data_IF_574380688607
#
_entry.id   IF_574380688607
#
_cell.length_a   1.000
_cell.length_b   1.000
_cell.length_c   1.000
_cell.angle_alpha   90.00
_cell.angle_beta   90.00
_cell.angle_gamma   90.00
#
_symmetry.space_group_name_H-M   'P 1'
#
loop_
_entity.id
_entity.type
_entity.pdbx_description
1 polymer ?
#
# COMPACT_ATOMS: atom_id res chain seq x y z
N UNK A 1 42.33 35.31 -37.80
CA UNK A 1 42.40 34.38 -36.46
C UNK A 1 41.14 33.98 -35.85
N UNK A 2 40.99 32.45 -35.96
CA UNK A 2 41.87 31.79 -35.60
C UNK A 2 41.15 30.85 -34.12
N UNK A 3 40.33 29.31 -34.42
CA UNK A 3 40.17 29.07 -32.89
C UNK A 3 39.32 27.70 -33.59
N UNK A 4 39.84 26.55 -33.50
CA UNK A 4 39.09 25.43 -33.84
C UNK A 4 38.65 24.99 -32.72
N UNK A 5 37.19 24.16 -32.47
CA UNK A 5 37.11 22.65 -32.33
C UNK A 5 37.11 21.73 -31.31
N UNK A 6 36.46 21.45 -30.29
CA UNK A 6 36.41 19.53 -30.00
C UNK A 6 34.73 18.85 -30.33
N UNK A 7 34.19 18.58 -30.60
CA UNK A 7 33.23 17.19 -30.44
C UNK A 7 33.77 15.84 -30.36
N UNK A 8 33.50 15.01 -29.04
CA UNK A 8 33.84 14.33 -29.03
C UNK A 8 32.44 13.14 -29.26
N UNK A 9 33.16 11.74 -30.06
CA UNK A 9 32.50 11.02 -30.73
C UNK A 9 33.39 9.33 -29.95
N UNK A 10 32.16 8.90 -29.39
CA UNK A 10 32.87 7.55 -28.87
C UNK A 10 32.85 6.22 -30.61
N UNK A 11 33.94 5.91 -30.26
CA UNK A 11 33.79 4.60 -31.14
C UNK A 11 33.58 3.08 -30.66
N UNK A 12 33.17 2.67 -31.60
CA UNK A 12 32.91 1.34 -32.27
C UNK A 12 34.67 0.94 -31.70
N UNK A 13 34.43 -0.71 -31.58
CA UNK A 13 34.95 -2.02 -32.12
C UNK A 13 34.15 -2.88 -32.47
N UNK A 14 34.41 -3.78 -33.87
CA UNK A 14 33.85 -4.47 -34.78
C UNK A 14 34.98 -6.08 -34.06
N UNK A 15 34.53 -7.44 -34.06
CA UNK A 15 34.78 -8.80 -33.76
C UNK A 15 36.44 -9.22 -34.76
N UNK A 16 36.57 -10.37 -34.33
CA UNK A 16 36.79 -10.99 -35.66
C UNK A 16 36.44 -12.48 -35.23
N UNK A 17 36.01 -13.22 -36.62
CA UNK A 17 35.68 -14.53 -37.28
C UNK A 17 36.88 -15.90 -36.61
N UNK A 18 35.85 -16.69 -36.87
CA UNK A 18 36.65 -18.27 -37.09
C UNK A 18 35.92 -19.25 -36.47
N UNK A 19 35.50 -19.99 -36.55
CA UNK A 19 35.51 -21.48 -38.09
C UNK A 19 35.49 -22.49 -37.36
N UNK A 20 34.16 -23.62 -37.61
CA UNK A 20 33.84 -24.60 -38.30
C UNK A 20 34.46 -25.82 -37.41
N UNK A 21 33.83 -27.29 -37.53
CA UNK A 21 32.84 -27.97 -38.44
C UNK A 21 32.62 -29.20 -38.02
N UNK A 22 31.15 -29.93 -37.82
CA UNK A 22 30.88 -31.26 -38.01
C UNK A 22 31.01 -32.47 -36.83
N UNK A 23 29.78 -32.79 -36.85
CA UNK A 23 29.49 -33.85 -35.49
C UNK A 23 30.02 -35.05 -35.41
N UNK A 24 29.52 -35.90 -34.50
CA UNK A 24 30.11 -37.36 -34.69
C UNK A 24 29.11 -38.52 -33.74
N UNK A 25 28.16 -38.84 -34.21
CA UNK A 25 27.84 -40.03 -33.48
C UNK A 25 27.75 -40.90 -32.33
N UNK A 26 26.80 -41.33 -31.98
CA UNK A 26 26.83 -42.31 -30.87
C UNK A 26 27.47 -43.97 -31.41
N UNK A 27 28.06 -44.45 -30.93
CA UNK A 27 27.43 -46.04 -30.66
C UNK A 27 27.05 -46.62 -29.85
N UNK A 28 25.98 -47.96 -29.64
CA UNK A 28 25.71 -48.63 -28.51
C UNK A 28 26.25 -49.34 -27.86
N UNK A 29 25.98 -49.91 -27.14
CA UNK A 29 26.16 -51.20 -26.41
C UNK A 29 27.30 -51.63 -25.81
N UNK A 30 27.12 -52.47 -24.72
CA UNK A 30 27.20 -54.18 -24.30
C UNK A 30 26.56 -54.08 -22.77
N UNK A 31 25.90 -55.59 -22.86
CA UNK A 31 25.01 -56.37 -22.00
C UNK A 31 25.90 -57.14 -21.06
N UNK A 32 25.84 -57.44 -19.93
CA UNK A 32 26.10 -58.46 -19.20
C UNK A 32 25.20 -59.06 -18.71
N UNK A 33 24.86 -60.45 -19.35
CA UNK A 33 23.88 -61.52 -18.21
C UNK A 33 24.41 -62.00 -17.01
N UNK A 34 23.29 -62.45 -15.83
CA UNK A 34 23.50 -63.46 -15.26
C UNK A 34 22.43 -64.01 -14.60
N UNK A 35 21.53 -65.30 -14.74
CA UNK A 35 20.41 -66.11 -13.82
C UNK A 35 19.41 -65.86 -14.37
N UNK A 36 18.57 -67.08 -14.77
CA UNK A 36 18.12 -68.37 -14.79
C UNK A 36 18.16 -68.42 -13.32
N UNK A 37 17.06 -69.61 -13.06
CA UNK A 37 15.82 -70.46 -13.62
C UNK A 37 14.17 -70.36 -12.82
N UNK A 38 13.66 -71.11 -13.19
CA UNK A 38 12.29 -71.15 -13.97
C UNK A 38 10.82 -71.15 -13.00
N UNK A 39 9.90 -70.91 -13.87
CA UNK A 39 8.78 -72.16 -13.60
C UNK A 39 7.63 -71.43 -14.70
N UNK A 40 7.26 -71.46 -15.90
CA UNK A 40 6.22 -71.81 -16.41
C UNK A 40 5.07 -72.25 -15.61
N UNK A 41 3.61 -72.07 -15.31
CA UNK A 41 2.78 -72.55 -15.89
C UNK A 41 1.29 -72.04 -15.42
N UNK A 42 0.25 -72.08 -16.24
CA UNK A 42 -0.71 -71.96 -16.15
C UNK A 42 -1.72 -70.28 -16.36
N UNK A 43 -1.37 -69.86 -17.47
CA UNK A 43 -2.20 -68.74 -17.82
C UNK A 43 -3.52 -68.95 -18.45
N UNK A 44 -4.24 -69.51 -17.67
CA UNK A 44 -6.14 -69.43 -17.78
C UNK A 44 -6.86 -69.72 -16.50
N UNK A 45 -7.94 -68.69 -15.96
CA UNK A 45 -8.54 -69.08 -15.09
C UNK A 45 -8.78 -66.85 -13.52
N UNK A 46 -8.51 -66.50 -14.07
CA UNK A 46 -8.57 -65.44 -13.12
C UNK A 46 -9.11 -64.19 -13.88
N UNK A 47 -10.56 -64.34 -14.48
CA UNK A 47 -11.06 -63.12 -15.38
C UNK A 47 -12.59 -63.28 -14.82
N UNK A 48 -12.74 -63.45 -13.27
CA UNK A 48 -13.95 -62.75 -13.01
C UNK A 48 -13.76 -62.47 -11.70
N UNK A 49 -12.55 -62.45 -11.09
CA UNK A 49 -12.12 -61.47 -9.79
C UNK A 49 -11.92 -59.89 -10.13
N UNK A 50 -11.78 -59.67 -11.21
CA UNK A 50 -11.20 -58.48 -11.69
C UNK A 50 -12.26 -57.51 -11.91
N UNK A 51 -13.68 -58.00 -11.27
CA UNK A 51 -14.89 -56.70 -11.61
C UNK A 51 -15.70 -56.37 -10.52
N UNK A 52 -14.87 -57.01 -9.66
CA UNK A 52 -15.61 -56.52 -8.29
C UNK A 52 -14.74 -55.47 -6.97
N UNK A 53 -14.11 -54.99 -8.22
CA UNK A 53 -13.01 -53.70 -7.42
C UNK A 53 -13.52 -52.55 -7.81
N UNK A 54 -14.31 -52.05 -9.04
CA UNK A 54 -15.12 -51.01 -9.42
C UNK A 54 -15.83 -50.05 -8.65
N UNK A 55 -16.45 -50.19 -7.61
CA UNK A 55 -17.23 -49.65 -6.41
C UNK A 55 -16.78 -49.48 -5.41
N UNK A 56 -15.66 -48.31 -4.94
CA UNK A 56 -15.50 -47.64 -4.16
C UNK A 56 -14.33 -46.85 -4.25
N UNK A 57 -14.48 -45.77 -5.13
CA UNK A 57 -13.86 -44.23 -5.10
C UNK A 57 -14.86 -43.50 -5.59
N UNK A 58 -15.53 -42.90 -4.80
CA UNK A 58 -15.89 -41.55 -4.17
C UNK A 58 -15.15 -40.32 -4.40
N UNK A 59 -14.52 -40.72 -5.81
CA UNK A 59 -13.23 -39.17 -5.61
C UNK A 59 -14.34 -37.79 -4.81
N UNK A 60 -14.02 -37.54 -3.89
CA UNK A 60 -14.47 -36.43 -3.09
C UNK A 60 -13.71 -35.31 -4.14
N UNK A 61 -15.46 -34.44 -4.04
CA UNK A 61 -15.42 -33.38 -4.83
C UNK A 61 -14.61 -32.60 -5.02
N UNK A 62 -13.78 -32.31 -5.99
CA UNK A 62 -12.75 -30.94 -5.37
C UNK A 62 -13.08 -30.08 -4.91
N UNK A 63 -12.54 -29.74 -3.70
CA UNK A 63 -12.38 -28.89 -2.63
C UNK A 63 -13.21 -27.56 -3.64
N UNK A 64 -14.52 -27.10 -3.22
CA UNK A 64 -14.84 -25.74 -4.08
C UNK A 64 -13.66 -24.88 -4.14
N UNK A 65 -12.72 -24.34 -5.26
CA UNK A 65 -11.93 -23.03 -4.79
C UNK A 65 -12.71 -22.41 -4.23
N UNK A 66 -12.39 -21.91 -2.31
CA UNK A 66 -13.14 -20.93 -1.90
C UNK A 66 -13.23 -19.91 -3.04
N UNK A 67 -14.38 -19.00 -2.83
CA UNK A 67 -14.69 -17.97 -3.42
C UNK A 67 -13.65 -16.76 -3.09
N UNK A 68 -12.73 -16.52 -4.27
CA UNK A 68 -11.52 -15.75 -3.80
C UNK A 68 -11.42 -14.77 -2.53
N UNK A 69 -10.98 -14.91 -1.92
CA UNK A 69 -10.97 -14.48 -0.36
C UNK A 69 -11.03 -12.52 -0.31
N UNK A 70 -12.43 -12.30 -0.71
CA UNK A 70 -12.83 -11.11 -0.46
C UNK A 70 -11.75 -10.26 0.22
N UNK A 71 -11.06 -9.37 -0.39
CA UNK A 71 -10.31 -8.28 0.12
C UNK A 71 -9.60 -7.75 1.43
N UNK A 72 -9.26 -8.56 2.64
CA UNK A 72 -9.05 -8.30 3.60
C UNK A 72 -7.49 -8.12 4.12
N UNK A 73 -6.54 -8.50 3.45
CA UNK A 73 -5.16 -7.92 3.52
C UNK A 73 -4.48 -7.12 2.85
N UNK A 74 -5.13 -5.82 3.05
CA UNK A 74 -4.20 -4.70 2.29
C UNK A 74 -3.41 -3.90 3.34
N UNK A 75 -2.43 -3.10 2.65
CA UNK A 75 -1.81 -2.34 3.54
C UNK A 75 -1.17 -1.01 2.79
N UNK A 76 -1.30 0.29 3.78
CA UNK A 76 -0.46 1.38 3.32
C UNK A 76 0.67 1.64 3.91
N UNK A 77 1.31 2.20 2.78
CA UNK A 77 2.99 2.92 3.45
C UNK A 77 2.71 4.33 2.76
N UNK A 78 2.68 5.13 3.88
CA UNK A 78 2.05 6.86 3.09
C UNK A 78 3.50 7.93 3.98
N UNK A 79 4.25 8.26 2.66
CA UNK A 79 5.72 9.03 2.97
C UNK A 79 5.55 10.15 3.00
N UNK A 80 5.34 10.98 3.89
CA UNK A 80 5.96 12.96 3.68
C UNK A 80 7.32 12.62 4.07
N UNK A 81 7.81 13.32 2.47
CA UNK A 81 9.47 13.21 2.36
C UNK A 81 10.05 14.48 2.58
N UNK A 82 9.25 15.35 2.41
CA UNK A 82 9.60 17.08 2.87
C UNK A 82 9.09 17.73 3.99
N UNK A 83 10.36 18.63 4.65
CA UNK A 83 10.35 19.76 5.28
C UNK A 83 10.47 21.02 5.45
N UNK A 84 10.17 22.10 6.36
CA UNK A 84 9.74 23.15 6.39
C UNK A 84 8.03 23.53 6.26
N UNK A 85 7.83 25.05 6.52
CA UNK A 85 7.15 25.48 6.56
C UNK A 85 5.89 25.30 5.06
N UNK A 86 7.66 25.74 4.20
CA UNK A 86 6.74 25.93 2.74
C UNK A 86 6.33 24.56 1.82
N UNK A 87 6.78 23.53 2.62
CA UNK A 87 6.42 22.48 2.05
C UNK A 87 5.07 21.92 2.92
N UNK A 88 4.20 22.28 3.56
CA UNK A 88 3.10 22.17 4.50
C UNK A 88 2.40 20.79 3.46
N UNK A 89 1.80 21.48 2.20
CA UNK A 89 1.03 20.54 1.30
C UNK A 89 1.46 19.45 1.60
N UNK A 90 2.78 18.95 1.34
CA UNK A 90 3.08 17.58 1.48
C UNK A 90 2.72 16.36 2.14
N UNK A 91 2.95 17.14 4.16
CA UNK A 91 2.42 17.21 4.72
C UNK A 91 0.74 16.37 4.94
N UNK A 92 0.02 17.64 4.18
CA UNK A 92 -1.36 17.74 4.31
C UNK A 92 -1.69 16.94 3.56
N UNK A 93 -1.00 16.43 2.36
CA UNK A 93 -1.58 15.59 1.19
C UNK A 93 -1.66 13.78 1.73
N UNK A 94 -0.21 13.41 2.63
CA UNK A 94 -0.24 11.97 3.01
C UNK A 94 -1.36 12.21 4.52
N UNK A 95 -1.51 12.98 5.07
CA UNK A 95 -2.66 12.93 6.08
C UNK A 95 -4.14 12.44 5.64
N UNK A 96 -4.43 13.54 4.39
CA UNK A 96 -5.58 13.27 3.65
C UNK A 96 -5.69 11.99 2.78
N UNK A 97 -4.62 10.91 2.54
CA UNK A 97 -4.64 10.19 1.92
C UNK A 97 -4.79 9.17 3.29
N UNK A 98 -4.13 9.12 4.04
CA UNK A 98 -4.06 8.36 4.96
C UNK A 98 -6.00 8.49 6.19
N UNK A 99 -6.50 9.89 6.29
CA UNK A 99 -8.02 10.10 6.18
C UNK A 99 -8.54 9.09 5.49
N UNK A 100 -8.24 8.98 4.07
CA UNK A 100 -8.96 7.87 2.99
C UNK A 100 -8.75 6.62 3.00
N UNK A 101 -7.50 6.26 3.36
CA UNK A 101 -7.52 4.61 3.60
C UNK A 101 -8.53 4.08 4.21
N UNK A 102 -8.12 5.03 5.71
CA UNK A 102 -9.53 4.69 6.83
C UNK A 102 -10.09 4.62 7.10
N UNK A 103 -11.17 5.77 6.47
CA UNK A 103 -12.68 5.88 5.81
C UNK A 103 -12.87 4.79 4.93
N UNK A 104 -12.09 4.31 4.01
CA UNK A 104 -12.02 2.86 3.69
C UNK A 104 -12.09 1.51 3.95
N UNK A 105 -11.36 1.48 5.14
CA UNK A 105 -11.61 0.30 6.12
C UNK A 105 -9.87 -0.59 6.45
N UNK A 106 -8.89 0.17 5.80
CA UNK A 106 -7.80 -0.07 6.21
C UNK A 106 -7.63 0.61 8.22
N UNK A 107 -7.30 -0.42 8.53
CA UNK A 107 -6.96 -0.54 10.28
C UNK A 107 -5.86 0.20 10.02
N UNK A 108 -5.14 0.68 11.78
CA UNK A 108 -3.99 1.79 11.74
C UNK A 108 -2.67 0.39 12.01
N UNK A 109 -3.05 -0.61 12.20
CA UNK A 109 -2.16 -1.62 12.25
C UNK A 109 -1.78 -1.77 10.86
N UNK A 110 -2.02 -1.94 10.10
CA UNK A 110 -2.00 -2.02 8.65
C UNK A 110 -1.61 -0.72 7.99
N UNK A 111 -1.33 0.55 8.19
CA UNK A 111 -0.88 1.83 7.66
C UNK A 111 0.60 1.91 8.43
N UNK A 112 1.38 2.17 7.70
CA UNK A 112 2.74 3.10 8.06
C UNK A 112 3.04 4.17 7.71
N UNK A 113 2.77 5.09 8.51
CA UNK A 113 2.62 6.90 8.09
C UNK A 113 4.07 7.21 9.02
N UNK A 114 4.71 7.89 7.60
CA UNK A 114 5.43 8.42 7.88
C UNK A 114 5.91 9.90 7.39
N UNK A 115 6.27 10.88 8.58
CA UNK A 115 5.95 12.62 8.55
C UNK A 115 7.11 13.03 8.68
N UNK A 116 7.94 13.56 7.89
CA UNK A 116 9.51 14.29 7.59
C UNK A 116 9.37 15.66 8.55
N UNK A 117 8.23 15.93 9.06
CA UNK A 117 8.23 17.49 9.79
C UNK A 117 6.75 17.04 10.27
N UNK A 118 6.59 18.23 11.25
CA UNK A 118 5.28 18.62 11.86
C UNK A 118 5.20 19.70 12.07
N UNK A 119 3.53 19.51 11.10
CA UNK A 119 3.29 21.45 10.84
C UNK A 119 2.19 21.82 11.85
N UNK A 120 1.62 20.88 12.27
CA UNK A 120 0.65 20.69 13.57
C UNK A 120 1.45 21.23 14.62
N UNK A 121 2.35 21.37 15.05
CA UNK A 121 3.01 21.99 15.91
C UNK A 121 4.46 22.92 15.34
N UNK A 122 4.07 23.10 14.26
CA UNK A 122 5.25 24.50 13.83
C UNK A 122 4.83 26.13 14.54
N UNK A 123 5.63 26.24 14.97
CA UNK A 123 5.49 27.74 15.60
C UNK A 123 4.71 29.19 14.14
N UNK A 124 4.98 28.94 13.48
CA UNK A 124 4.15 29.48 11.96
C UNK A 124 2.88 29.04 11.75
N UNK A 125 2.32 27.89 12.62
CA UNK A 125 1.22 27.48 12.26
C UNK A 125 -0.13 28.42 13.48
N UNK A 126 -0.67 29.38 12.79
CA UNK A 126 -1.97 30.12 13.36
C UNK A 126 -2.79 29.19 14.15
N UNK A 127 -2.90 27.71 13.78
CA UNK A 127 -3.61 27.02 13.74
C UNK A 127 -3.33 25.86 14.70
N UNK A 128 -2.98 25.72 16.58
CA UNK A 128 -1.93 25.10 16.67
C UNK A 128 -3.03 23.34 16.86
N UNK A 129 -1.88 22.47 16.67
CA UNK A 129 -2.34 21.06 16.73
C UNK A 129 -3.46 20.58 15.57
N UNK A 130 -3.79 21.78 14.39
CA UNK A 130 -4.31 21.44 13.12
C UNK A 130 -3.77 21.68 11.88
N UNK A 131 -4.23 20.76 11.15
CA UNK A 131 -3.77 20.51 9.44
C UNK A 131 -4.86 20.78 9.01
N UNK A 132 -4.73 21.75 7.86
CA UNK A 132 -5.84 21.80 6.35
C UNK A 132 -5.28 21.54 5.40
N UNK A 133 -6.12 20.63 4.23
CA UNK A 133 -5.76 20.34 2.84
C UNK A 133 -6.70 21.71 2.08
N UNK A 134 -7.63 22.50 2.73
CA UNK A 134 -8.36 23.41 2.16
C UNK A 134 -8.39 24.66 3.02
N UNK A 135 -8.94 25.62 1.88
CA UNK A 135 -9.05 27.23 2.64
C UNK A 135 -10.39 27.35 3.62
N UNK A 136 -11.43 26.43 3.77
CA UNK A 136 -12.22 26.24 4.45
C UNK A 136 -12.46 26.49 5.82
N UNK A 137 -10.99 26.01 5.98
CA UNK A 137 -10.54 24.63 7.40
C UNK A 137 -11.51 23.88 8.37
N UNK A 138 -12.72 23.31 7.24
CA UNK A 138 -13.79 22.66 8.20
C UNK A 138 -13.32 21.12 8.69
N UNK A 139 -12.30 20.55 7.62
CA UNK A 139 -11.77 19.37 7.94
C UNK A 139 -10.00 19.25 8.66
N UNK A 140 -10.28 19.37 10.03
CA UNK A 140 -9.02 18.83 10.71
C UNK A 140 -8.10 17.42 10.32
N UNK A 141 -6.82 17.12 9.68
CA UNK A 141 -6.58 16.07 9.33
C UNK A 141 -5.36 15.28 10.49
N UNK A 142 -4.75 16.43 11.43
CA UNK A 142 -3.80 16.07 12.30
C UNK A 142 -4.58 15.75 13.62
N UNK A 143 -5.85 15.88 13.86
CA UNK A 143 -6.52 15.49 15.21
C UNK A 143 -6.39 14.55 15.68
N UNK A 144 -7.38 13.47 16.62
CA UNK A 144 -6.70 12.78 17.93
C UNK A 144 -6.47 11.04 17.04
N UNK A 145 -7.03 11.19 15.64
CA UNK A 145 -6.96 9.34 14.99
C UNK A 145 -5.78 9.40 14.33
N UNK A 146 -5.02 10.35 14.27
CA UNK A 146 -3.74 10.07 13.79
C UNK A 146 -2.71 9.16 14.35
N UNK A 147 -2.16 8.07 13.83
CA UNK A 147 -1.10 7.07 14.48
C UNK A 147 0.15 7.84 13.39
N UNK A 148 1.02 8.32 13.96
CA UNK A 148 2.34 8.47 12.97
C UNK A 148 3.24 7.55 13.54
N UNK A 149 4.13 6.51 12.66
CA UNK A 149 5.00 5.37 12.92
C UNK A 149 6.55 6.09 13.05
N UNK A 150 6.86 6.75 12.22
CA UNK A 150 7.74 7.71 11.46
C UNK A 150 7.82 8.86 11.84
N UNK A 151 8.42 9.84 12.88
CA UNK A 151 8.13 11.03 12.94
C UNK A 151 9.67 11.75 12.89
N UNK A 152 9.71 12.92 12.04
CA UNK A 152 11.27 13.93 11.73
C UNK A 152 11.68 13.12 11.33
N UNK A 153 13.14 13.33 12.18
CA UNK A 153 14.58 12.43 11.80
C UNK A 153 14.30 11.00 11.84
N UNK A 154 13.44 10.45 12.09
CA UNK A 154 13.41 9.12 11.40
C UNK A 154 12.90 8.27 10.32
N UNK A 155 12.30 9.77 9.07
CA UNK A 155 11.94 9.84 8.05
C UNK A 155 13.35 9.95 6.75
N UNK A 156 14.24 8.34 7.37
CA UNK A 156 14.93 8.24 6.07
C UNK A 156 14.82 7.61 4.88
N UNK A 157 15.84 7.68 3.72
CA UNK A 157 16.23 6.88 3.24
C UNK A 157 16.03 5.40 3.63
N UNK A 158 17.12 5.24 4.28
CA UNK A 158 17.62 4.20 5.19
C UNK A 158 15.86 3.24 6.09
N UNK A 159 15.28 4.13 6.66
CA UNK A 159 14.38 3.58 7.46
C UNK A 159 13.54 3.18 6.31
N UNK A 160 12.93 4.29 5.50
CA UNK A 160 11.59 3.92 4.40
C UNK A 160 12.30 2.87 3.50
N UNK A 161 13.56 2.20 2.87
CA UNK A 161 14.14 1.13 2.50
C UNK A 161 13.95 -0.50 3.83
N UNK A 162 14.26 -0.22 4.65
CA UNK A 162 14.07 -0.87 5.69
C UNK A 162 12.56 -1.40 6.27
N UNK A 163 11.69 -0.28 6.05
CA UNK A 163 10.38 -0.39 6.06
C UNK A 163 9.73 -1.83 4.93
N UNK A 164 10.11 -1.21 3.49
CA UNK A 164 9.87 -1.92 2.33
C UNK A 164 10.82 -3.28 2.35
N UNK A 165 11.72 -3.66 2.90
CA UNK A 165 12.42 -5.02 2.75
C UNK A 165 12.41 -5.84 4.35
N UNK A 166 11.68 -5.06 4.98
CA UNK A 166 11.67 -5.89 6.22
C UNK A 166 12.70 -5.84 7.01
N UNK A 167 14.28 -5.59 7.01
CA UNK A 167 14.87 -5.77 7.42
C UNK A 167 15.65 -4.71 8.79
N UNK A 168 14.35 -4.87 10.04
CA UNK A 168 14.43 -4.47 11.21
C UNK A 168 15.13 -4.88 12.31
N UNK A 169 15.89 -4.59 13.15
CA UNK A 169 16.54 -5.04 14.25
C UNK A 169 15.41 -5.13 15.06
N UNK A 170 15.61 -6.40 15.76
CA UNK A 170 14.43 -7.40 16.68
C UNK A 170 13.90 -6.29 17.50
N UNK A 171 14.74 -4.83 18.00
CA UNK A 171 14.00 -4.13 19.12
C UNK A 171 13.01 -3.10 18.35
N UNK A 172 13.11 -3.10 17.20
CA UNK A 172 12.15 -2.42 16.40
C UNK A 172 10.68 -3.19 16.80
N UNK A 173 9.48 -1.83 17.29
CA UNK A 173 8.81 -1.84 17.44
C UNK A 173 7.26 -2.58 16.45
N UNK A 174 6.50 -3.01 16.34
CA UNK A 174 5.84 -3.89 15.29
C UNK A 174 5.03 -2.82 14.50
N UNK A 175 4.43 -1.83 15.10
CA UNK A 175 3.65 -0.82 14.38
C UNK A 175 4.32 0.07 13.48
N UNK A 176 6.14 -0.37 13.80
CA UNK A 176 6.74 0.48 12.47
C UNK A 176 7.03 -0.83 11.49
N UNK A 177 6.87 -1.92 11.37
CA UNK A 177 7.07 -2.81 10.41
C UNK A 177 5.99 -3.35 9.82
N UNK A 178 6.37 -2.88 8.18
CA UNK A 178 5.21 -3.61 7.17
C UNK A 178 5.30 -5.53 7.56
N UNK A 179 4.12 -5.22 7.71
CA UNK A 179 3.97 -7.28 8.05
C UNK A 179 3.54 -7.94 7.31
N UNK A 180 3.48 -7.22 5.66
CA UNK A 180 3.02 -7.86 4.91
C UNK A 180 3.07 -9.52 4.40
N UNK A 181 2.44 -10.05 3.75
CA UNK A 181 2.64 -11.82 2.91
C UNK A 181 2.57 -11.49 1.37
N UNK A 182 2.47 -12.58 0.95
CA UNK A 182 2.55 -13.48 -0.48
C UNK A 182 0.97 -13.36 -1.27
N UNK A 183 -0.20 -12.72 -0.12
CA UNK A 183 -1.66 -12.43 -0.85
C UNK A 183 -2.01 -11.05 -0.10
N UNK A 184 -1.11 -9.73 0.38
CA UNK A 184 -1.14 -8.45 0.23
C UNK A 184 -1.10 -7.82 -0.74
N UNK A 185 -2.07 -6.96 -1.21
CA UNK A 185 -1.91 -5.91 -1.66
C UNK A 185 -1.69 -4.72 -0.75
N UNK A 186 -1.01 -3.70 -1.55
CA UNK A 186 0.21 -2.87 -1.14
C UNK A 186 0.18 -1.25 -1.81
N UNK A 187 -0.12 -0.16 -1.31
CA UNK A 187 -0.63 1.07 -1.59
C UNK A 187 0.82 1.88 -0.69
N UNK A 188 1.96 1.95 -1.89
CA UNK A 188 3.16 2.95 -1.57
C UNK A 188 2.61 4.65 -2.46
N UNK A 189 2.38 5.27 -1.20
CA UNK A 189 1.95 6.28 -1.68
C UNK A 189 3.35 7.65 -0.76
N UNK A 190 3.79 8.13 -2.01
CA UNK A 190 5.00 8.93 -1.68
C UNK A 190 4.43 10.25 -1.95
N UNK A 191 4.98 11.33 -1.39
CA UNK A 191 4.59 13.01 -1.99
C UNK A 191 6.03 13.93 -1.44
N UNK A 192 6.44 14.71 -2.13
CA UNK A 192 7.92 16.00 -1.74
C UNK A 192 8.68 16.05 -3.14
N UNK A 193 9.71 16.46 -2.81
CA UNK A 193 10.61 17.41 -4.29
C UNK A 193 11.18 15.97 -4.78
N UNK A 194 11.47 15.83 -5.59
CA UNK A 194 12.09 15.30 -6.87
C UNK A 194 12.31 15.47 -7.97
N UNK A 195 12.97 14.94 -8.88
CA UNK A 195 13.57 15.20 -10.57
C UNK A 195 13.90 13.85 -10.82
N UNK A 196 14.94 13.87 -12.12
CA UNK A 196 14.94 12.81 -12.89
C UNK A 196 15.73 11.57 -12.08
N UNK A 197 14.65 10.67 -12.16
CA UNK A 197 15.10 9.69 -11.19
C UNK A 197 15.39 9.62 -10.11
N UNK A 198 14.74 10.48 -9.08
CA UNK A 198 15.61 10.88 -7.54
C UNK A 198 13.55 11.40 -6.53
N UNK A 199 13.77 11.27 -5.58
CA UNK A 199 12.88 12.02 -4.81
C UNK A 199 13.97 12.58 -3.10
N UNK A 200 14.15 13.57 -2.70
CA UNK A 200 14.62 14.03 -1.59
C UNK A 200 13.39 13.72 -0.77
N UNK A 201 14.59 13.09 0.48
CA UNK A 201 14.21 12.98 1.81
C UNK A 201 14.55 14.35 2.57
N UNK A 202 14.37 14.79 3.63
CA UNK A 202 14.69 15.59 4.56
C UNK A 202 15.06 17.30 3.61
N UNK A 203 14.85 17.14 2.79
CA UNK A 203 16.41 18.07 1.58
C UNK A 203 17.35 17.76 1.85
N UNK A 204 17.89 16.77 2.07
CA UNK A 204 19.60 16.05 2.10
C UNK A 204 19.57 14.86 1.73
N UNK A 205 18.75 13.98 2.05
CA UNK A 205 19.38 12.50 1.21
C UNK A 205 18.25 12.58 -0.31
N UNK A 206 18.99 11.48 -1.15
CA UNK A 206 17.78 11.61 -2.87
C UNK A 206 17.19 9.53 -2.23
N UNK A 207 16.14 9.39 -2.30
CA UNK A 207 16.05 8.01 -2.99
C UNK A 207 15.99 7.72 -4.22
N UNK A 208 17.00 6.95 -4.28
CA UNK A 208 17.39 6.83 -6.13
C UNK A 208 15.89 6.03 -6.59
N UNK A 209 15.41 6.32 -7.93
CA UNK A 209 15.01 5.35 -9.13
C UNK A 209 15.70 3.63 -8.93
N UNK A 210 16.89 3.64 -8.47
CA UNK A 210 17.68 2.26 -8.91
C UNK A 210 17.13 1.44 -7.26
N UNK A 211 18.00 2.08 -6.21
CA UNK A 211 16.68 2.28 -4.40
C UNK A 211 15.47 1.31 -4.71
N UNK A 212 14.69 2.08 -4.87
CA UNK A 212 13.57 1.85 -5.19
C UNK A 212 13.13 0.57 -5.57
N UNK A 213 13.49 0.15 -7.13
CA UNK A 213 13.73 -0.77 -7.61
C UNK A 213 14.10 -1.70 -6.81
N UNK A 214 15.59 -1.88 -6.58
CA UNK A 214 15.95 -3.15 -5.65
C UNK A 214 15.29 -3.50 -4.11
N UNK A 215 14.45 -2.15 -3.85
CA UNK A 215 13.76 -2.76 -2.96
C UNK A 215 12.58 -3.98 -3.49
N UNK A 216 11.71 -2.94 -4.23
CA UNK A 216 10.62 -3.96 -4.67
C UNK A 216 11.20 -5.54 -5.13
N UNK A 217 12.30 -5.25 -5.91
CA UNK A 217 12.54 -6.50 -6.19
C UNK A 217 12.95 -7.49 -4.68
N UNK A 218 13.01 -6.99 -4.46
CA UNK A 218 13.73 -8.12 -2.95
C UNK A 218 12.04 -8.35 -2.20
N UNK A 219 11.31 -7.33 -2.13
CA UNK A 219 10.15 -7.59 -1.54
C UNK A 219 9.19 -8.65 -2.26
N UNK A 220 9.66 -8.94 -3.64
CA UNK A 220 8.87 -9.75 -4.91
C UNK A 220 9.56 -11.42 -4.00
N UNK A 221 11.08 -10.90 -4.41
CA UNK A 221 11.65 -12.53 -3.75
C UNK A 221 11.83 -12.59 -2.68
N UNK A 222 11.25 -12.19 -1.21
CA UNK A 222 10.89 -12.36 0.32
C UNK A 222 9.36 -12.68 -0.04
N UNK A 223 8.29 -12.56 -1.29
CA UNK A 223 6.98 -13.19 -1.15
C UNK A 223 6.32 -12.12 -0.35
N UNK A 224 6.57 -10.48 -0.03
CA UNK A 224 6.18 -9.95 1.07
C UNK A 224 5.17 -9.13 -0.07
N UNK A 225 4.45 -9.16 -1.18
CA UNK A 225 3.35 -8.82 -1.84
C UNK A 225 2.50 -9.80 -3.00
N UNK A 226 1.18 -10.11 -3.11
CA UNK A 226 0.89 -10.26 -3.73
C UNK A 226 1.09 -8.80 -5.33
N UNK A 227 0.16 -7.92 -5.11
CA UNK A 227 0.04 -6.87 -5.72
C UNK A 227 0.85 -5.48 -5.39
N UNK A 228 1.21 -4.30 -5.87
CA UNK A 228 1.85 -3.50 -5.50
C UNK A 228 1.60 -2.44 -6.14
N UNK A 229 0.71 -1.24 -5.59
CA UNK A 229 0.76 0.32 -6.09
C UNK A 229 1.66 1.03 -5.52
N UNK A 230 2.47 1.62 -6.43
CA UNK A 230 3.02 3.19 -6.12
C UNK A 230 2.60 4.14 -7.09
N UNK A 231 2.32 4.95 -6.23
CA UNK A 231 1.88 6.38 -6.30
C UNK A 231 2.57 7.49 -6.14
N UNK A 232 2.91 8.32 -6.51
CA UNK A 232 4.08 9.27 -6.33
C UNK A 232 3.22 11.17 -6.61
N UNK A 233 3.87 11.19 -6.10
CA UNK A 233 3.31 13.30 -6.08
C UNK A 233 4.57 14.46 -5.90
N UNK A 234 5.32 14.25 -7.16
CA UNK A 234 6.62 15.29 -7.39
C UNK A 234 7.06 15.39 -8.58
N UNK A 235 7.77 16.28 -9.04
CA UNK A 235 7.98 16.64 -9.99
C UNK A 235 8.96 15.23 -10.81
N UNK A 236 8.94 15.35 -12.24
CA UNK A 236 9.42 14.15 -12.66
C UNK A 236 8.59 12.67 -12.05
N UNK A 237 7.17 12.51 -11.59
CA UNK A 237 7.54 11.26 -10.89
C UNK A 237 7.91 9.75 -11.50
N UNK A 238 7.61 10.18 -13.02
CA UNK A 238 7.03 8.87 -13.56
C UNK A 238 8.69 8.23 -14.08
N UNK A 239 9.62 8.74 -13.81
CA UNK A 239 11.16 8.48 -13.70
C UNK A 239 11.45 7.78 -12.50
N UNK A 240 10.78 8.20 -11.31
CA UNK A 240 11.32 7.51 -9.89
C UNK A 240 11.01 6.02 -9.92
N UNK A 241 9.84 5.34 -11.25
CA UNK A 241 9.67 4.07 -10.97
C UNK A 241 10.43 3.30 -12.74
N UNK A 242 10.85 3.87 -13.27
CA UNK A 242 11.58 3.52 -14.62
C UNK A 242 12.61 2.26 -14.50
N UNK A 243 13.25 2.18 -13.64
CA UNK A 243 14.11 1.05 -12.90
C UNK A 243 13.18 -0.05 -12.50
N UNK A 244 11.75 -0.04 -12.18
CA UNK A 244 11.12 -1.26 -11.33
C UNK A 244 11.16 -2.38 -12.82
N UNK A 245 11.17 -3.61 -12.12
CA UNK A 245 10.96 -5.08 -12.69
C UNK A 245 10.44 -6.44 -12.49
N UNK A 246 9.82 -5.75 -11.10
CA UNK A 246 9.00 -6.82 -10.35
C UNK A 246 7.68 -7.02 -10.83
N UNK A 247 7.14 -8.26 -11.21
CA UNK A 247 5.94 -8.18 -11.86
C UNK A 247 5.02 -7.96 -10.48
N UNK A 248 3.60 -7.68 -10.96
CA UNK A 248 2.50 -7.57 -9.94
C UNK A 248 2.74 -5.95 -9.37
N UNK A 249 3.34 -5.21 -10.13
CA UNK A 249 3.32 -3.80 -9.39
C UNK A 249 2.81 -3.07 -10.35
N UNK A 250 2.06 -2.34 -10.00
CA UNK A 250 1.24 -1.09 -10.79
C UNK A 250 2.17 0.41 -10.34
N UNK A 251 2.73 1.06 -11.18
CA UNK A 251 2.87 2.35 -10.81
C UNK A 251 2.03 3.94 -11.26
N UNK A 252 2.37 4.86 -10.68
CA UNK A 252 1.58 6.13 -11.15
C UNK A 252 2.23 7.34 -10.59
N UNK A 253 2.44 7.98 -11.48
CA UNK A 253 3.07 9.49 -11.05
C UNK A 253 2.12 10.95 -11.56
N UNK A 254 2.27 11.93 -10.34
CA UNK A 254 1.91 13.21 -11.04
C UNK A 254 2.36 14.01 -12.37
N UNK A 255 3.68 13.60 -12.50
CA UNK A 255 4.25 14.63 -13.89
C UNK A 255 5.22 13.14 -14.62
N UNK A 256 5.30 13.69 -15.59
CA UNK A 256 6.26 13.07 -16.71
C UNK A 256 7.62 13.50 -16.70
N UNK A 257 8.76 12.81 -17.68
CA UNK A 257 10.39 13.36 -17.26
C UNK A 257 9.86 14.53 -17.91
N UNK A 258 10.82 15.75 -17.26
CA UNK A 258 11.02 17.03 -17.86
C UNK A 258 9.17 17.98 -17.47
N UNK A 259 8.55 17.22 -16.71
CA UNK A 259 7.51 17.81 -16.19
C UNK A 259 7.53 18.11 -14.75
N UNK A 260 7.35 19.43 -14.07
CA UNK A 260 6.64 19.66 -13.09
C UNK A 260 5.69 19.13 -12.84
N UNK A 261 5.54 19.12 -11.30
CA UNK A 261 3.94 18.53 -10.40
C UNK A 261 3.92 20.11 -9.93
N UNK A 262 2.40 20.71 -9.39
CA UNK A 262 2.04 21.70 -8.99
C UNK A 262 1.12 22.10 -8.14
N UNK A 263 1.21 22.59 -6.70
CA UNK A 263 0.29 22.91 -6.04
C UNK A 263 -0.88 23.27 -6.41
N UNK A 264 -2.13 23.13 -5.70
CA UNK A 264 -3.05 23.96 -6.09
C UNK A 264 -3.33 24.79 -4.36
N UNK A 265 -4.99 24.96 -3.91
CA UNK A 265 -5.26 25.97 -3.00
C UNK A 265 -4.35 26.42 -2.14
N UNK A 266 -3.92 28.01 -2.35
CA UNK A 266 -3.40 28.98 -1.44
C UNK A 266 -3.64 29.50 -0.10
N UNK A 267 -3.56 29.39 0.90
CA UNK A 267 -4.07 29.51 2.25
C UNK A 267 -3.49 30.78 2.31
N UNK A 268 -4.78 32.06 2.68
CA UNK A 268 -4.31 33.42 2.99
C UNK A 268 -3.65 33.43 4.79
N UNK A 269 -4.19 32.17 5.58
CA UNK A 269 -3.90 32.17 6.98
C UNK A 269 -2.67 31.42 6.99
N UNK A 270 -2.49 30.32 6.45
CA UNK A 270 -1.10 29.67 6.75
C UNK A 270 -0.36 30.23 5.97
N UNK A 271 -0.56 30.87 4.51
CA UNK A 271 0.13 31.73 3.67
C UNK A 271 1.12 30.87 3.04
N UNK A 272 0.98 29.70 2.56
CA UNK A 272 1.30 29.07 1.81
C UNK A 272 0.19 27.77 0.97
N UNK A 273 0.50 27.30 0.25
CA UNK A 273 -0.13 26.11 -0.21
C UNK A 273 -0.06 24.60 0.28
N UNK A 274 -1.47 24.54 0.28
CA UNK A 274 -1.84 23.35 1.67
C UNK A 274 -2.34 22.30 0.78
N UNK A 275 -2.05 21.70 -1.09
CA UNK A 275 -2.26 20.34 -0.82
C UNK A 275 -2.02 20.42 -2.73
N UNK A 276 -1.44 19.86 -2.93
CA UNK A 276 -1.52 19.32 -4.38
C UNK A 276 -1.88 18.79 -5.50
N UNK A 277 -2.04 19.20 -6.38
CA UNK A 277 -3.30 18.94 -7.71
C UNK A 277 -3.58 17.42 -7.93
N UNK A 278 -2.15 16.90 -8.42
CA UNK A 278 -2.58 15.37 -8.22
C UNK A 278 -3.23 14.86 -7.42
N UNK A 279 -2.79 14.85 -5.36
CA UNK A 279 -3.53 14.75 -4.68
C UNK A 279 -4.95 15.27 -4.35
N UNK A 280 -5.54 16.51 -4.99
CA UNK A 280 -6.34 16.71 -4.83
C UNK A 280 -7.52 16.47 -5.54
N UNK A 281 -7.16 15.98 -6.21
CA UNK A 281 -7.83 15.25 -7.72
C UNK A 281 -8.02 13.78 -7.53
N UNK A 282 -7.23 13.22 -6.92
CA UNK A 282 -7.28 11.66 -6.10
C UNK A 282 -8.39 11.78 -5.01
N UNK A 283 -8.12 12.86 -4.44
CA UNK A 283 -9.21 12.79 -2.84
C UNK A 283 -10.74 13.19 -3.95
N UNK A 284 -10.61 14.04 -4.89
CA UNK A 284 -12.50 14.30 -5.24
C UNK A 284 -12.54 13.51 -5.42
N UNK A 285 -11.95 12.48 -6.25
CA UNK A 285 -12.31 10.93 -6.73
C UNK A 285 -12.82 10.03 -5.64
N UNK A 286 -12.16 10.43 -4.74
CA UNK A 286 -12.50 9.40 -3.19
C UNK A 286 -13.32 9.86 -2.35
N UNK A 287 -13.58 10.82 -2.36
CA UNK A 287 -14.77 11.62 -1.56
C UNK A 287 -16.35 11.28 -1.79
N UNK A 288 -16.62 10.70 -3.44
CA UNK A 288 -17.30 10.26 -3.47
C UNK A 288 -17.68 9.12 -3.62
N UNK A 289 -16.39 7.94 -2.86
CA UNK A 289 -16.97 6.75 -2.81
C UNK A 289 -16.87 6.37 -1.23
N UNK A 290 -17.05 5.06 -0.94
CA UNK A 290 -17.25 4.37 0.26
C UNK A 290 -16.28 2.73 0.02
N UNK A 291 -16.69 2.00 1.36
CA UNK A 291 -16.21 0.57 1.83
C UNK A 291 -16.40 -0.10 0.18
N UNK A 292 -17.91 0.00 -0.26
CA UNK A 292 -18.67 -1.12 -0.79
C UNK A 292 -18.45 -0.85 -2.47
N UNK A 293 -18.00 0.24 -2.21
CA UNK A 293 -17.62 1.06 -4.21
C UNK A 293 -17.22 0.37 -4.61
N UNK A 294 -17.50 0.10 -6.16
CA UNK A 294 -17.05 -1.07 -6.72
C UNK A 294 -16.09 -0.61 -7.39
N UNK A 295 -15.93 1.35 -7.73
CA UNK A 295 -15.10 1.87 -8.95
C UNK A 295 -13.66 1.32 -8.87
N UNK A 296 -13.27 1.33 -10.55
CA UNK A 296 -11.79 0.34 -11.20
C UNK A 296 -10.61 1.18 -10.98
N UNK A 297 -9.88 0.67 -10.84
CA UNK A 297 -8.68 1.67 -10.73
C UNK A 297 -8.51 2.17 -12.02
N UNK A 298 -9.43 1.60 -13.72
CA UNK A 298 -9.15 2.64 -14.82
C UNK A 298 -9.79 3.39 -14.78
N UNK A 299 -11.28 3.64 -13.95
CA UNK A 299 -12.15 5.26 -13.06
C UNK A 299 -10.71 6.18 -12.43
N UNK A 300 -10.63 5.85 -11.55
CA UNK A 300 -8.97 6.25 -10.91
C UNK A 300 -8.26 7.16 -12.01
N UNK A 301 -7.45 6.10 -12.64
CA UNK A 301 -6.89 7.00 -13.71
C UNK A 301 -7.44 7.82 -14.80
N UNK A 302 -8.71 7.41 -15.33
CA UNK A 302 -9.07 8.23 -16.35
C UNK A 302 -10.12 9.49 -15.56
N UNK A 303 -9.88 9.74 -14.42
CA UNK A 303 -10.33 10.90 -13.64
C UNK A 303 -9.48 12.22 -13.69
N UNK A 304 -8.08 11.65 -14.00
CA UNK A 304 -6.86 12.62 -14.27
C UNK A 304 -7.29 13.37 -15.18
N UNK A 305 -7.44 14.78 -15.51
CA UNK A 305 -7.60 15.51 -16.60
C UNK A 305 -6.05 16.72 -16.76
N UNK A 306 -5.11 16.45 -17.87
CA UNK A 306 -4.05 16.79 -17.69
C UNK A 306 -3.89 18.65 -17.33
N UNK A 307 -5.39 19.06 -17.99
CA UNK A 307 -5.46 20.48 -17.65
C UNK A 307 -5.26 21.25 -16.23
N UNK A 308 -6.39 20.66 -15.66
CA UNK A 308 -6.28 20.77 -13.94
C UNK A 308 -5.46 19.99 -13.14
N UNK A 309 -4.24 19.42 -13.49
CA UNK A 309 -3.29 18.88 -13.45
C UNK A 309 -1.78 19.96 -13.42
N UNK A 310 -2.19 20.86 -14.15
CA UNK A 310 -1.22 21.68 -15.54
C UNK A 310 0.11 20.38 -15.58
N UNK A 311 0.39 19.48 -15.39
CA UNK A 311 0.91 18.42 -15.51
C UNK A 311 0.25 17.10 -16.03
N UNK A 312 0.88 15.84 -16.96
CA UNK A 312 0.18 14.74 -17.32
C UNK A 312 0.97 13.42 -16.10
N UNK A 313 -0.14 13.21 -15.35
CA UNK A 313 -0.58 12.31 -15.23
C UNK A 313 -0.05 10.55 -16.12
N UNK A 314 1.30 9.96 -15.29
CA UNK A 314 1.50 9.09 -15.92
C UNK A 314 1.34 7.96 -15.36
N UNK A 315 1.03 6.18 -15.83
CA UNK A 315 0.94 5.31 -15.01
C UNK A 315 1.70 4.09 -15.91
N UNK A 316 2.12 3.24 -15.41
CA UNK A 316 2.89 1.69 -15.86
C UNK A 316 2.20 0.82 -15.75
N UNK A 317 2.00 0.41 -16.64
CA UNK A 317 1.40 -1.17 -16.78
C UNK A 317 2.04 -2.16 -17.16
N UNK A 318 2.87 -2.41 -17.84
CA UNK A 318 3.82 -3.50 -18.33
C UNK A 318 4.15 -4.61 -16.94
N UNK A 319 4.30 -4.18 -15.92
CA UNK A 319 4.57 -5.23 -14.80
C UNK A 319 3.65 -5.90 -13.90
N UNK A 320 2.01 -4.99 -14.43
CA UNK A 320 1.04 -5.22 -14.06
C UNK A 320 -0.24 -6.12 -15.22
N UNK A 321 -0.64 -7.74 -14.57
CA UNK A 321 -0.87 -8.22 -15.27
C UNK A 321 -2.68 -8.25 -15.99
N UNK A 322 -3.16 -7.83 -14.82
CA UNK A 322 -4.38 -7.49 -14.53
C UNK A 322 -4.84 -6.59 -14.95
N UNK A 323 -6.41 -6.38 -15.80
CA UNK A 323 -6.64 -4.97 -16.63
C UNK A 323 -7.29 -4.36 -15.90
N UNK A 324 -6.97 -3.12 -15.79
CA UNK A 324 -7.29 -2.00 -14.89
C UNK A 324 -9.19 -2.06 -14.32
N UNK A 325 -9.71 -2.11 -15.49
CA UNK A 325 -11.07 -1.92 -15.46
C UNK A 325 -11.69 -3.22 -14.30
N UNK A 326 -11.32 -4.26 -13.84
CA UNK A 326 -11.71 -5.63 -12.95
C UNK A 326 -11.25 -5.35 -11.93
N UNK A 327 -9.85 -3.93 -11.86
CA UNK A 327 -9.84 -3.86 -10.64
C UNK A 327 -9.72 -2.65 -9.86
N UNK A 328 -10.96 -3.23 -8.41
CA UNK A 328 -11.95 -2.06 -7.99
C UNK A 328 -10.32 -1.29 -7.16
N UNK A 329 -10.89 0.19 -6.74
CA UNK A 329 -9.78 0.88 -6.19
C UNK A 329 -9.64 0.38 -4.88
N UNK A 330 -10.38 -0.49 -4.00
CA UNK A 330 -10.88 -0.92 -2.49
C UNK A 330 -9.66 -1.96 -2.86
N UNK A 331 -9.16 -2.69 -3.96
CA UNK A 331 -7.93 -3.30 -3.85
C UNK A 331 -6.45 -3.10 -3.07
N UNK A 332 -6.83 -1.59 -3.26
CA UNK A 332 -5.49 -1.27 -2.43
C UNK A 332 -5.88 -0.07 -1.58
N UNK A 333 -6.97 0.81 -1.77
CA UNK A 333 -7.18 1.53 -0.44
C UNK A 333 -8.00 1.14 0.54
N UNK A 334 -9.02 0.50 0.80
CA UNK A 334 -10.00 -0.24 1.51
C UNK A 334 -9.63 -1.40 1.74
N UNK A 335 -10.43 -2.06 2.90
CA UNK A 335 -10.75 -3.35 3.59
C UNK A 335 -11.81 -3.65 3.75
N UNK A 336 -12.68 -4.74 2.64
CA UNK A 336 -13.98 -5.34 2.59
C UNK A 336 -13.47 -6.10 3.96
N UNK A 337 -13.83 -6.21 5.16
CA UNK A 337 -14.66 -6.83 6.43
C UNK A 337 -15.41 -7.35 6.15
N UNK A 338 -16.00 -8.62 5.78
CA UNK A 338 -16.80 -9.40 5.72
C UNK A 338 -17.14 -9.76 7.09
N UNK A 339 -18.35 -8.85 7.74
CA UNK A 339 -19.22 -9.20 8.91
C UNK A 339 -20.31 -10.67 8.71
N UNK A 340 -19.64 -11.98 9.45
CA UNK A 340 -20.24 -12.79 9.27
C UNK A 340 -21.25 -13.02 10.69
N UNK A 341 -22.54 -11.97 10.67
CA UNK A 341 -23.53 -12.30 11.69
C UNK A 341 -23.58 -14.37 11.82
N UNK A 342 -23.04 -14.09 12.92
CA UNK A 342 -23.84 -15.44 13.67
C UNK A 342 -24.78 -15.31 14.35
N UNK A 343 -25.72 -15.88 13.73
CA UNK A 343 -27.20 -16.09 14.06
C UNK A 343 -27.23 -16.59 15.78
N UNK A 344 -26.19 -17.07 16.38
CA UNK A 344 -25.83 -17.94 17.30
C UNK A 344 -24.87 -16.94 18.41
N UNK A 345 -25.67 -16.95 19.75
CA UNK A 345 -25.24 -16.16 20.77
C UNK A 345 -23.70 -17.04 21.00
N UNK A 346 -22.73 -16.72 20.78
CA UNK A 346 -21.47 -17.02 21.20
C UNK A 346 -21.62 -17.77 23.01
N UNK A 347 -21.94 -19.28 22.85
CA UNK A 347 -22.43 -19.93 24.16
C UNK A 347 -21.28 -20.33 24.92
N UNK A 348 -20.03 -19.64 24.88
CA UNK A 348 -19.00 -20.69 25.48
C UNK A 348 -18.20 -19.81 26.63
N UNK A 349 -19.59 -18.77 27.09
CA UNK A 349 -19.28 -18.07 28.62
C UNK A 349 -20.26 -18.83 29.91
N UNK A 350 -21.54 -19.36 29.19
CA UNK A 350 -22.79 -19.35 30.24
C UNK A 350 -22.70 -20.69 30.40
N UNK A 351 -22.57 -21.04 30.54
CA UNK A 351 -22.54 -22.81 30.81
C UNK A 351 -21.89 -23.04 32.63
N UNK A 352 -21.97 -21.81 33.58
CA UNK A 352 -21.33 -21.73 34.30
C UNK A 352 -22.28 -20.72 35.28
N UNK A 353 -23.39 -20.50 35.14
CA UNK A 353 -24.15 -19.48 36.31
C UNK A 353 -25.75 -19.93 36.25
N UNK A 354 -25.96 -21.37 36.26
CA UNK A 354 -27.64 -21.40 36.22
C UNK A 354 -27.33 -22.02 37.87
N UNK A 355 -27.87 -20.75 38.18
CA UNK A 355 -28.66 -20.63 39.95
C UNK A 355 -28.94 -19.21 39.85
N UNK A 356 -30.18 -18.57 39.77
CA UNK A 356 -30.89 -17.77 40.72
C UNK A 356 -32.33 -17.07 40.16
N UNK A 357 -33.20 -16.40 40.65
CA UNK A 357 -33.89 -16.27 39.88
C UNK A 357 -34.52 -14.78 39.18
N UNK A 358 -35.10 -14.48 38.58
CA UNK A 358 -35.39 -13.26 37.70
C UNK A 358 -36.33 -11.81 38.42
N UNK A 359 -35.77 -11.06 38.42
CA UNK A 359 -36.38 -9.50 39.14
C UNK A 359 -37.17 -8.97 37.48
N UNK A 360 -38.38 -8.42 37.71
CA UNK A 360 -38.60 -7.83 36.93
C UNK A 360 -38.26 -6.88 36.13
N UNK A 361 -38.74 -6.38 34.84
CA UNK A 361 -38.69 -5.11 33.97
C UNK A 361 -39.54 -3.94 34.46
N UNK A 362 -39.30 -3.01 34.77
CA UNK A 362 -40.24 -1.80 34.80
C UNK A 362 -39.62 -0.30 34.05
N UNK A 363 -40.71 0.09 33.15
CA UNK A 363 -40.44 0.97 32.06
C UNK A 363 -39.55 2.73 33.12
N UNK A 364 -39.20 3.15 32.41
CA UNK A 364 -38.59 4.24 33.43
C UNK A 364 -37.86 5.44 32.31
N UNK A 365 -38.18 6.55 32.24
CA UNK A 365 -38.21 7.73 31.84
C UNK A 365 -36.81 8.29 32.23
N UNK A 366 -35.84 7.46 32.54
CA UNK A 366 -34.39 8.45 33.28
C UNK A 366 -33.71 7.78 31.83
N UNK A 367 -33.26 6.92 31.09
CA UNK A 367 -32.41 6.26 30.65
C UNK A 367 -32.43 7.66 29.15
N UNK A 368 -33.23 8.33 28.51
CA UNK A 368 -33.31 9.52 28.32
C UNK A 368 -32.41 10.54 28.45
N UNK A 369 -32.47 10.69 29.59
CA UNK A 369 -31.84 12.14 30.52
C UNK A 369 -30.04 11.81 30.84
N UNK A 370 -30.18 10.35 30.71
CA UNK A 370 -28.70 10.35 30.95
C UNK A 370 -27.66 9.79 29.58
N UNK A 371 -28.34 9.77 28.62
CA UNK A 371 -27.99 10.06 26.87
C UNK A 371 -27.84 11.17 27.05
N UNK A 372 -28.59 12.08 27.29
CA UNK A 372 -27.98 13.87 26.50
C UNK A 372 -27.06 14.69 27.59
N UNK A 373 -26.87 13.62 28.74
CA UNK A 373 -25.61 14.23 30.06
C UNK A 373 -24.12 13.43 29.64
N UNK A 374 -24.67 12.44 28.87
CA UNK A 374 -22.85 11.51 28.39
C UNK A 374 -22.89 12.33 27.26
N UNK A 375 -23.86 12.70 26.05
CA UNK A 375 -23.18 13.41 24.66
C UNK A 375 -22.50 14.82 25.50
N UNK A 376 -23.28 15.38 26.18
CA UNK A 376 -22.43 16.36 26.74
C UNK A 376 -21.48 16.61 27.18
N UNK A 377 -21.03 15.27 27.91
CA UNK A 377 -19.84 15.19 28.44
C UNK A 377 -18.41 14.68 27.75
N UNK A 378 -19.19 13.70 26.58
CA UNK A 378 -18.17 13.96 25.79
C UNK A 378 -17.99 15.15 24.54
N UNK A 379 -18.93 15.76 24.62
CA UNK A 379 -18.58 17.30 23.62
C UNK A 379 -17.66 18.23 24.78
N UNK A 380 -17.35 18.16 26.41
CA UNK A 380 -16.90 18.53 26.83
C UNK A 380 -15.22 18.04 26.96
N UNK A 381 -15.30 16.82 27.22
CA UNK A 381 -14.07 16.16 26.89
C UNK A 381 -13.38 16.47 25.93
N UNK A 382 -14.08 16.57 24.61
CA UNK A 382 -13.20 16.67 23.48
C UNK A 382 -12.76 17.95 23.30
N UNK A 383 -13.39 18.99 23.79
CA UNK A 383 -13.04 20.63 24.09
C UNK A 383 -11.62 20.76 24.75
N UNK A 384 -11.79 20.04 25.91
CA UNK A 384 -10.58 19.84 26.66
C UNK A 384 -9.45 19.27 26.67
N UNK A 385 -9.43 18.66 25.59
CA UNK A 385 -8.62 17.36 25.16
C UNK A 385 -7.49 18.56 24.05
N UNK A 386 -8.43 18.87 23.01
CA UNK A 386 -7.88 20.00 21.90
C UNK A 386 -7.30 21.01 22.79
N UNK A 387 -7.78 21.70 23.85
CA UNK A 387 -6.93 22.43 24.92
C UNK A 387 -5.68 21.25 25.46
N UNK A 388 -6.00 21.05 25.55
CA UNK A 388 -4.26 20.14 26.46
C UNK A 388 -3.60 19.77 24.88
N UNK A 389 -3.80 19.54 23.71
CA UNK A 389 -3.50 19.12 22.45
C UNK A 389 -2.41 20.57 22.20
N UNK A 390 -3.26 21.43 22.31
CA UNK A 390 -2.94 22.82 21.66
C UNK A 390 -1.35 23.42 22.94
N UNK A 391 -2.24 22.87 24.13
CA UNK A 391 -1.00 23.70 25.34
C UNK A 391 -0.13 22.92 25.00
N UNK A 392 0.01 21.13 24.53
CA UNK A 392 1.34 20.53 23.65
C UNK A 392 2.37 21.10 23.42
N UNK A 393 1.73 21.50 22.23
CA UNK A 393 2.29 22.22 20.96
C UNK A 393 2.87 23.51 21.64
N UNK A 394 2.18 24.51 22.06
CA UNK A 394 2.81 26.03 23.05
C UNK A 394 3.88 25.09 23.50
N UNK A 395 3.80 24.44 24.38
CA UNK A 395 4.62 24.52 25.15
C UNK A 395 6.51 23.93 25.07
N UNK A 396 6.82 23.80 23.49
CA UNK A 396 7.47 23.32 22.71
C UNK A 396 8.20 24.88 21.27
N UNK A 397 7.30 25.92 21.79
CA UNK A 397 7.80 26.94 21.08
C UNK A 397 8.43 27.91 22.27
#
# INVERSE_FOLDING_TARGET
DGGSVRRASCFFPRFPTGMSLIPRAAPAASMAFAGRDPAVISLLKMLPLLLLLTFSSAAAPPAAASPSAVHNNNWAVLVCTSRFWFNYRHMANTLSLYRTVKRLGIPDERIILMLADDMACNPRNNYPAQVFNNENHQLNLYGDNVEVDYRGYEVTVENFLRVLTGRHESAVPRSKRLLSDEGSHILLYMTGHGGDEFLKFQDNEELQSHDLADAVKQMKEKHRFKELLIMVDTCQAATLFSQLQSPGVLAIGSSMKGENSYSHHLDSDIGVSVVDRFTFHTLAFFEKLNMYSNASLNSLFNSYDPSMLLSTAYYRMDLYKRALNEVPVTNFFGSVMKTIHTDSAYTGFLAAHDAELPLSVGNNILDHVMLQNEASARRSNIEEMNVSFSKFCISFI
#
